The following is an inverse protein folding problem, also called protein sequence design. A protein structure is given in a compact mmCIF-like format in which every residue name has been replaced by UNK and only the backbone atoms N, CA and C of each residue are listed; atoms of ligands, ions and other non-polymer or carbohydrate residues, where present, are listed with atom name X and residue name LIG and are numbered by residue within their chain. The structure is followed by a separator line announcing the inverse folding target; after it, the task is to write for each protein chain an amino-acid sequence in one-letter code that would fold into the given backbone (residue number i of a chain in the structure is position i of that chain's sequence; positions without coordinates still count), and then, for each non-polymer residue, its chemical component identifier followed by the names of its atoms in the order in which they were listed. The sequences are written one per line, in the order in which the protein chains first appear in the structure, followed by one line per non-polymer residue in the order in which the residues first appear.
data_IF_542721943276
#
_entry.id   IF_542721943276
#
_cell.length_a   1.000
_cell.length_b   1.000
_cell.length_c   1.000
_cell.angle_alpha   90.00
_cell.angle_beta   90.00
_cell.angle_gamma   90.00
#
_symmetry.space_group_name_H-M   'P 1'
#
loop_
_entity.id
_entity.type
_entity.pdbx_description
1 polymer ?
#
# COMPACT_ATOMS: atom_id res chain seq x y z
N UNK A 1 -53.85 9.47 44.84
CA UNK A 1 -53.26 8.05 44.46
C UNK A 1 -53.04 8.66 43.14
N UNK A 2 -51.74 8.79 42.51
CA UNK A 2 -50.87 9.12 41.10
C UNK A 2 -49.83 8.16 41.25
N UNK A 3 -50.11 7.18 39.99
CA UNK A 3 -49.22 6.30 39.76
C UNK A 3 -47.58 6.79 39.55
N UNK A 4 -46.73 6.18 39.56
CA UNK A 4 -45.38 6.32 39.06
C UNK A 4 -44.73 4.69 38.34
N UNK A 5 -44.78 5.02 37.65
CA UNK A 5 -44.28 4.19 36.41
C UNK A 5 -42.26 4.48 36.38
N UNK A 6 -41.33 3.17 36.28
CA UNK A 6 -40.21 3.33 35.81
C UNK A 6 -39.67 3.55 34.88
N UNK A 7 -38.35 4.64 34.76
CA UNK A 7 -38.28 5.14 33.41
C UNK A 7 -37.20 3.93 33.75
N UNK A 8 -36.79 3.31 32.36
CA UNK A 8 -36.02 1.84 31.92
C UNK A 8 -34.81 2.65 31.41
N UNK A 9 -33.86 3.31 31.65
CA UNK A 9 -32.75 4.04 30.98
C UNK A 9 -31.65 2.69 30.24
N UNK A 10 -32.08 2.80 28.71
CA UNK A 10 -31.44 1.81 27.83
C UNK A 10 -29.39 2.61 28.29
N UNK A 11 -28.60 1.86 28.74
CA UNK A 11 -27.28 1.88 28.33
C UNK A 11 -26.84 1.43 27.12
N UNK A 12 -26.61 2.46 26.44
CA UNK A 12 -26.17 1.99 24.95
C UNK A 12 -24.88 2.33 24.80
N UNK A 13 -23.78 1.15 25.24
CA UNK A 13 -21.89 1.10 25.01
C UNK A 13 -21.59 1.37 23.52
N UNK A 14 -21.20 2.80 23.55
CA UNK A 14 -20.30 3.53 23.08
C UNK A 14 -19.03 2.71 22.46
N UNK A 15 -18.98 1.53 21.45
CA UNK A 15 -17.89 0.96 21.35
C UNK A 15 -17.03 2.26 20.76
N UNK A 16 -15.44 2.42 21.51
CA UNK A 16 -15.62 3.84 20.56
C UNK A 16 -14.05 3.45 19.49
N UNK A 17 -14.23 3.50 18.30
CA UNK A 17 -13.12 2.94 17.63
C UNK A 17 -11.46 3.19 17.77
N UNK A 18 -10.74 1.26 18.14
CA UNK A 18 -9.21 1.94 18.69
C UNK A 18 -8.86 2.32 17.45
N UNK A 19 -8.39 3.89 18.05
CA UNK A 19 -7.33 4.76 17.23
C UNK A 19 -6.43 3.54 17.45
N UNK A 20 -5.85 3.17 15.86
CA UNK A 20 -4.71 2.53 15.48
C UNK A 20 -3.48 3.21 16.09
N UNK A 21 -2.83 3.06 17.50
CA UNK A 21 -1.67 3.79 17.83
C UNK A 21 -0.67 2.98 16.93
N UNK A 22 -0.21 4.34 16.28
CA UNK A 22 1.08 4.35 15.49
C UNK A 22 2.31 3.50 15.77
N UNK A 23 2.50 2.34 15.68
CA UNK A 23 3.28 1.41 15.88
C UNK A 23 4.68 1.87 15.45
N UNK A 24 6.03 1.65 15.97
CA UNK A 24 7.08 2.18 15.82
C UNK A 24 7.17 1.32 14.16
N UNK A 25 7.70 2.16 13.52
CA UNK A 25 7.89 1.14 12.22
C UNK A 25 9.28 0.53 12.29
N UNK A 26 9.36 -0.94 11.57
CA UNK A 26 10.29 -1.79 11.18
C UNK A 26 11.60 -1.29 10.20
N UNK A 27 10.98 -0.31 9.51
CA UNK A 27 12.12 -0.31 8.51
C UNK A 27 11.00 1.20 7.78
N UNK A 28 11.72 2.17 7.75
CA UNK A 28 11.39 3.82 6.89
C UNK A 28 12.39 4.40 5.76
N UNK A 29 11.75 4.66 4.76
CA UNK A 29 12.92 5.16 4.06
C UNK A 29 12.51 6.89 2.88
N UNK A 30 12.63 7.50 3.52
CA UNK A 30 11.75 8.74 2.71
C UNK A 30 12.97 9.29 1.30
N UNK A 31 14.48 8.33 1.21
CA UNK A 31 15.47 9.15 0.18
C UNK A 31 16.36 10.20 0.49
N UNK A 32 16.01 10.84 1.64
CA UNK A 32 16.88 11.83 1.79
C UNK A 32 18.43 12.43 1.68
N UNK A 33 18.46 10.51 2.20
CA UNK A 33 20.11 10.71 3.02
C UNK A 33 20.23 9.23 1.56
N UNK A 34 19.41 8.87 0.52
CA UNK A 34 19.77 8.53 -0.62
C UNK A 34 21.03 9.39 -1.56
N UNK A 35 22.18 8.22 -2.21
CA UNK A 35 23.07 9.26 -3.21
C UNK A 35 22.14 9.28 -4.64
N UNK A 36 22.18 10.26 -5.54
CA UNK A 36 21.25 10.32 -6.86
C UNK A 36 21.60 9.06 -7.57
N UNK A 37 20.98 9.08 -8.75
CA UNK A 37 20.72 7.84 -9.91
C UNK A 37 21.31 6.47 -9.04
N UNK A 38 20.97 5.91 -7.78
CA UNK A 38 21.24 5.15 -7.51
C UNK A 38 20.18 4.02 -6.67
N UNK A 39 20.17 3.27 -6.88
CA UNK A 39 19.61 2.35 -5.67
C UNK A 39 19.64 2.17 -4.38
N UNK A 40 19.02 2.19 -3.13
CA UNK A 40 19.85 2.34 -1.87
C UNK A 40 20.02 0.69 -1.81
N UNK A 41 21.45 0.66 -1.07
CA UNK A 41 21.82 -0.91 -1.05
C UNK A 41 21.30 -1.84 -0.48
N UNK A 42 19.97 -1.51 0.31
CA UNK A 42 19.40 -2.36 0.81
C UNK A 42 17.99 -3.10 0.30
N UNK A 43 17.87 -2.51 -0.79
CA UNK A 43 16.77 -2.64 -2.07
C UNK A 43 17.23 -3.79 -2.83
N UNK A 44 16.60 -4.69 -3.27
CA UNK A 44 16.75 -5.72 -4.58
C UNK A 44 15.90 -5.30 -5.36
N UNK A 45 16.13 -5.22 -6.26
CA UNK A 45 15.77 -4.65 -7.64
C UNK A 45 15.46 -6.49 -8.44
N UNK A 46 13.95 -6.66 -8.81
CA UNK A 46 13.35 -7.58 -9.92
C UNK A 46 13.93 -7.46 -11.06
N UNK A 47 13.62 -6.20 -11.83
CA UNK A 47 13.66 -5.68 -12.81
C UNK A 47 13.37 -4.53 -12.50
N UNK A 48 13.81 -3.54 -13.92
CA UNK A 48 13.73 -1.86 -14.03
C UNK A 48 14.89 -1.43 -13.88
N UNK A 49 15.13 -0.12 -14.56
CA UNK A 49 16.21 0.98 -14.27
C UNK A 49 16.14 1.74 -12.76
N UNK A 50 15.29 1.80 -11.75
CA UNK A 50 14.94 2.00 -10.80
C UNK A 50 16.03 3.22 -10.16
N UNK A 51 16.37 4.41 -10.06
CA UNK A 51 16.84 5.40 -9.19
C UNK A 51 16.77 6.51 -8.72
N UNK A 52 16.93 6.76 -7.45
CA UNK A 52 17.34 7.74 -6.43
C UNK A 52 17.04 9.02 -7.68
N UNK A 53 16.00 9.91 -7.58
CA UNK A 53 15.68 11.28 -8.45
C UNK A 53 15.66 12.89 -7.48
N UNK A 54 15.78 13.62 -7.77
CA UNK A 54 15.50 14.94 -6.90
C UNK A 54 14.51 15.63 -7.62
N UNK A 55 13.41 16.35 -7.31
CA UNK A 55 12.66 17.44 -7.78
C UNK A 55 11.91 18.19 -6.77
N UNK A 56 11.93 18.91 -7.18
CA UNK A 56 11.10 20.63 -6.47
C UNK A 56 12.09 20.56 -4.28
N UNK A 57 13.32 19.73 -4.31
CA UNK A 57 13.52 19.88 -3.10
C UNK A 57 13.23 18.62 -2.72
N UNK A 58 12.65 17.52 -2.92
CA UNK A 58 12.18 16.01 -2.11
C UNK A 58 13.29 15.32 -3.19
N UNK A 59 13.77 14.05 -2.36
CA UNK A 59 14.72 12.46 -3.22
C UNK A 59 13.13 11.43 -2.97
N UNK A 60 13.42 11.17 -3.99
CA UNK A 60 12.34 9.96 -4.55
C UNK A 60 13.05 8.61 -5.29
N UNK A 61 12.29 7.49 -4.99
CA UNK A 61 12.71 6.26 -6.04
C UNK A 61 12.07 6.53 -7.00
N UNK A 62 12.61 6.61 -8.66
CA UNK A 62 11.78 6.96 -9.82
C UNK A 62 12.05 5.19 -10.64
N UNK A 63 10.87 4.74 -10.96
CA UNK A 63 10.91 4.13 -12.25
C UNK A 63 11.09 5.06 -13.18
N UNK A 64 11.57 4.63 -14.52
CA UNK A 64 11.69 5.41 -15.74
C UNK A 64 9.92 5.22 -16.76
N UNK A 65 10.14 5.68 -17.55
CA UNK A 65 8.97 5.63 -18.41
C UNK A 65 8.88 4.80 -18.97
N UNK A 66 10.33 3.61 -19.32
CA UNK A 66 9.98 2.94 -20.95
C UNK A 66 11.43 2.13 -19.95
N UNK A 67 11.32 0.14 -20.49
CA UNK A 67 10.69 -0.02 -21.41
C UNK A 67 8.85 -0.29 -20.88
N UNK A 68 8.48 -0.57 -21.43
CA UNK A 68 7.10 -0.66 -20.94
C UNK A 68 6.57 -2.31 -20.48
N UNK A 69 7.05 -2.74 -19.12
CA UNK A 69 6.79 -3.90 -18.49
C UNK A 69 6.13 -3.28 -17.27
N UNK A 70 6.01 -4.72 -16.14
CA UNK A 70 6.06 -5.13 -14.61
C UNK A 70 7.05 -4.85 -14.52
N UNK A 71 7.97 -3.78 -13.08
CA UNK A 71 8.95 -3.40 -12.52
C UNK A 71 8.60 -3.71 -10.82
N UNK A 72 9.59 -3.93 -10.37
CA UNK A 72 9.32 -4.08 -8.64
C UNK A 72 10.64 -4.33 -8.10
N UNK A 73 10.70 -3.85 -6.92
CA UNK A 73 11.57 -3.57 -5.98
C UNK A 73 11.00 -4.25 -4.75
N UNK A 74 12.18 -5.08 -4.26
CA UNK A 74 11.90 -5.33 -2.28
C UNK A 74 12.49 -4.73 -1.66
N UNK A 75 12.13 -4.43 -0.42
CA UNK A 75 12.86 -4.08 0.24
C UNK A 75 12.01 -4.23 2.36
N UNK A 76 13.13 -3.53 2.38
CA UNK A 76 12.65 -3.63 4.32
C UNK A 76 12.95 -5.24 4.80
N UNK A 77 12.40 -5.86 6.14
CA UNK A 77 12.82 -7.18 6.57
C UNK A 77 12.03 -8.22 5.85
N UNK A 78 12.64 -9.05 5.86
CA UNK A 78 11.43 -10.66 5.82
C UNK A 78 10.64 -11.23 6.74
N UNK A 79 9.54 -11.09 6.24
CA UNK A 79 8.55 -11.57 7.75
C UNK A 79 7.05 -12.62 6.95
N UNK A 80 6.67 -13.11 7.94
CA UNK A 80 5.45 -14.24 7.12
C UNK A 80 4.24 -13.58 7.30
N UNK A 81 4.08 -12.56 8.49
CA UNK A 81 2.24 -12.01 8.73
C UNK A 81 2.97 -10.97 9.57
N UNK A 82 2.01 -9.99 10.05
CA UNK A 82 1.84 -9.16 10.90
C UNK A 82 2.68 -8.10 10.34
N UNK A 83 2.65 -7.58 9.20
CA UNK A 83 3.21 -6.24 8.97
C UNK A 83 1.92 -5.67 8.15
N UNK A 84 2.29 -4.15 7.93
CA UNK A 84 2.08 -3.23 7.13
C UNK A 84 2.63 -2.54 6.41
N UNK A 85 2.88 -2.85 5.20
CA UNK A 85 2.97 -1.54 3.91
C UNK A 85 2.98 -0.58 3.58
N UNK A 86 3.29 0.59 3.41
CA UNK A 86 2.92 2.04 3.01
C UNK A 86 4.10 2.70 2.21
N UNK A 87 3.65 3.00 0.84
CA UNK A 87 4.20 4.77 0.36
C UNK A 87 3.22 5.25 0.00
N UNK A 88 4.11 6.27 -0.25
CA UNK A 88 3.21 7.91 -1.50
C UNK A 88 3.91 7.05 -3.01
N UNK A 89 3.14 7.29 -4.15
CA UNK A 89 3.40 7.30 -5.31
C UNK A 89 2.69 8.26 -6.36
N UNK A 90 3.20 8.53 -7.01
CA UNK A 90 2.95 9.74 -8.23
C UNK A 90 3.78 9.18 -9.04
N UNK A 91 2.14 9.27 -10.26
CA UNK A 91 2.50 9.15 -11.77
C UNK A 91 1.67 10.21 -12.46
N UNK A 92 1.76 10.46 -13.95
CA UNK A 92 1.32 10.97 -14.91
C UNK A 92 0.40 9.98 -16.09
N UNK A 93 -0.69 10.20 -16.63
CA UNK A 93 -1.51 10.22 -17.95
C UNK A 93 -0.48 10.32 -18.89
N UNK A 94 -0.60 10.25 -19.97
CA UNK A 94 -0.28 10.48 -21.43
C UNK A 94 -1.44 10.12 -22.62
N UNK A 95 -2.78 10.71 -22.89
CA UNK A 95 -3.61 10.94 -23.50
C UNK A 95 -4.50 9.76 -23.17
N UNK A 96 -4.76 8.54 -23.64
CA UNK A 96 -5.07 7.54 -22.82
C UNK A 96 -4.65 6.30 -22.41
N UNK A 97 -2.90 6.95 -22.28
CA UNK A 97 -2.67 5.76 -21.66
C UNK A 97 -2.16 6.12 -20.13
N UNK A 98 -2.39 4.74 -19.30
CA UNK A 98 -1.84 4.90 -17.78
C UNK A 98 -1.12 4.29 -17.29
N UNK A 99 -0.36 4.57 -16.25
CA UNK A 99 0.27 4.08 -15.42
C UNK A 99 -0.27 2.89 -14.49
N UNK A 100 0.20 1.99 -14.14
CA UNK A 100 -0.24 1.09 -12.99
C UNK A 100 0.19 0.76 -11.91
N UNK A 101 0.31 1.22 -10.40
CA UNK A 101 1.45 1.20 -9.39
C UNK A 101 0.63 0.24 -7.94
N UNK A 102 1.68 0.08 -7.33
CA UNK A 102 1.49 -0.26 -6.16
C UNK A 102 2.04 -0.88 -4.76
N UNK A 103 1.63 -1.57 -3.84
CA UNK A 103 2.45 -1.77 -2.76
C UNK A 103 2.37 -3.17 -2.62
N UNK A 104 3.39 -4.24 -1.88
CA UNK A 104 2.83 -5.66 -1.60
C UNK A 104 3.88 -6.38 -0.75
N UNK A 105 3.32 -7.09 -0.19
CA UNK A 105 4.03 -8.07 0.79
C UNK A 105 4.16 -9.28 0.70
N UNK A 106 4.83 -10.40 1.32
CA UNK A 106 5.48 -11.52 1.51
C UNK A 106 6.13 -12.11 -0.10
N UNK A 107 7.00 -11.05 -0.82
CA UNK A 107 7.84 -11.22 -1.38
C UNK A 107 6.99 -10.97 -3.09
N UNK A 108 7.57 -11.89 -4.30
CA UNK A 108 6.68 -11.67 -5.63
C UNK A 108 6.01 -12.49 -5.83
N UNK A 109 5.46 -13.86 -4.41
CA UNK A 109 4.58 -14.44 -4.82
C UNK A 109 3.05 -14.10 -3.80
N UNK A 110 3.41 -12.88 -3.31
CA UNK A 110 2.85 -12.80 -1.91
C UNK A 110 1.30 -11.42 -2.60
N UNK A 111 1.06 -10.52 -1.61
CA UNK A 111 0.08 -10.08 -1.69
C UNK A 111 1.04 -8.15 -2.48
N UNK A 112 -0.31 -7.95 -3.68
CA UNK A 112 -0.15 -6.74 -3.59
C UNK A 112 -1.13 -6.13 -4.39
N UNK A 113 -1.09 -4.87 -3.71
CA UNK A 113 -1.96 -3.68 -3.74
C UNK A 113 -2.00 -2.78 -4.98
N UNK A 114 -2.69 -3.30 -6.07
CA UNK A 114 -2.21 -2.39 -7.35
C UNK A 114 -3.35 -0.64 -7.19
N UNK A 115 -3.08 0.35 -7.71
CA UNK A 115 -3.79 1.11 -8.39
C UNK A 115 -4.02 0.84 -9.69
N UNK A 116 -4.91 0.71 -10.44
CA UNK A 116 -5.18 0.72 -11.90
C UNK A 116 -5.84 1.41 -12.59
N UNK A 117 -5.68 2.79 -13.21
CA UNK A 117 -6.42 3.85 -13.50
C UNK A 117 -7.27 3.60 -14.45
N UNK A 118 -6.67 2.75 -15.87
CA UNK A 118 -7.30 2.68 -16.95
C UNK A 118 -8.37 1.86 -16.70
N UNK A 119 -8.64 1.00 -15.62
CA UNK A 119 -9.87 0.46 -14.84
C UNK A 119 -11.11 1.09 -14.17
N UNK A 120 -10.76 2.43 -13.63
CA UNK A 120 -10.77 3.25 -12.47
C UNK A 120 -11.09 1.99 -11.41
N UNK A 121 -10.41 1.15 -11.14
CA UNK A 121 -9.83 0.00 -9.93
C UNK A 121 -8.92 0.16 -8.95
N UNK A 122 -8.95 -0.12 -8.14
CA UNK A 122 -7.64 -0.80 -6.93
C UNK A 122 -7.97 -2.33 -7.25
N UNK A 123 -6.79 -2.75 -7.26
CA UNK A 123 -6.50 -4.60 -7.81
C UNK A 123 -5.76 -4.94 -6.48
N UNK A 124 -7.02 -6.22 -5.29
CA UNK A 124 -5.62 -6.72 -4.74
C UNK A 124 -5.32 -8.39 -5.34
N UNK A 125 -3.98 -8.64 -5.68
CA UNK A 125 -3.75 -9.42 -6.37
C UNK A 125 -2.99 -10.65 -5.23
N UNK A 126 -2.75 -12.17 -5.67
CA UNK A 126 -1.91 -12.88 -4.89
C UNK A 126 -1.00 -13.90 -5.69
N UNK A 127 0.17 -13.32 -5.70
CA UNK A 127 0.85 -14.09 -7.15
C UNK A 127 0.27 -13.00 -8.30
N UNK A 128 -0.04 -14.11 -9.47
CA UNK A 128 -0.54 -12.78 -10.82
C UNK A 128 -2.15 -13.07 -10.67
N UNK A 129 -2.94 -13.47 -10.12
CA UNK A 129 -4.51 -13.52 -9.45
C UNK A 129 -4.87 -12.26 -9.39
N UNK A 130 -5.55 -11.88 -9.49
CA UNK A 130 -6.61 -10.69 -9.39
C UNK A 130 -7.34 -11.65 -8.36
N UNK A 131 -7.90 -11.26 -7.08
CA UNK A 131 -8.59 -11.79 -6.34
C UNK A 131 -9.79 -11.08 -5.44
N UNK A 132 -9.45 -9.82 -5.34
CA UNK A 132 -10.62 -8.73 -5.18
C UNK A 132 -10.26 -7.66 -5.99
N UNK A 133 -11.22 -6.73 -6.47
CA UNK A 133 -11.32 -5.81 -7.10
C UNK A 133 -12.34 -4.27 -5.82
N UNK A 134 -11.78 -3.11 -6.17
CA UNK A 134 -12.67 -1.84 -5.74
C UNK A 134 -13.02 -0.67 -6.01
N UNK A 135 -14.03 -0.35 -6.60
CA UNK A 135 -13.64 1.58 -7.25
C UNK A 135 -12.34 2.29 -7.19
N UNK A 136 -12.01 2.50 -7.66
CA UNK A 136 -10.93 3.59 -7.38
C UNK A 136 -10.64 4.70 -8.82
N UNK A 137 -10.86 6.10 -8.46
CA UNK A 137 -10.47 6.99 -9.24
C UNK A 137 -9.38 7.67 -9.41
N UNK A 138 -7.89 7.53 -9.43
CA UNK A 138 -6.97 8.03 -9.36
C UNK A 138 -6.64 9.58 -10.01
N UNK A 139 -6.31 10.31 -9.38
CA UNK A 139 -5.66 11.41 -10.02
C UNK A 139 -4.24 12.02 -10.56
N UNK A 140 -4.47 11.91 -11.68
CA UNK A 140 -2.86 12.38 -12.54
C UNK A 140 -2.12 13.29 -11.69
N UNK A 141 -1.14 13.21 -12.25
CA UNK A 141 -0.29 14.47 -11.55
C UNK A 141 -0.22 14.90 -9.67
N UNK A 142 -0.76 13.98 -9.22
CA UNK A 142 -1.21 14.07 -7.44
C UNK A 142 -0.64 12.60 -7.37
N UNK A 143 0.23 12.77 -5.68
CA UNK A 143 1.01 11.77 -5.06
C UNK A 143 -0.26 11.39 -4.54
N UNK A 144 -0.31 9.61 -4.57
CA UNK A 144 -1.35 8.88 -3.89
C UNK A 144 -0.93 8.08 -2.79
N UNK A 145 -1.35 8.31 -1.80
CA UNK A 145 -1.24 7.11 -0.31
C UNK A 145 -1.24 5.90 -0.61
N UNK A 146 -0.74 4.82 -0.66
CA UNK A 146 -1.06 3.60 -0.30
C UNK A 146 -0.62 2.69 1.05
N UNK A 147 -1.67 1.71 1.74
CA UNK A 147 -1.20 1.09 2.97
C UNK A 147 -2.36 -0.49 2.43
N UNK A 148 -1.33 -1.27 2.69
CA UNK A 148 -1.79 -2.65 2.53
C UNK A 148 -1.18 -3.39 3.98
N UNK A 149 -1.96 -4.44 4.51
CA UNK A 149 -1.34 -5.02 5.84
C UNK A 149 -2.03 -6.90 5.49
N UNK A 150 -1.12 -7.68 5.83
CA UNK A 150 -1.30 -8.69 6.12
C UNK A 150 -1.43 -8.97 7.62
N UNK A 151 -2.71 -9.56 8.24
CA UNK A 151 -2.81 -9.55 9.61
C UNK A 151 -3.01 -11.13 9.62
N UNK A 152 -2.33 -11.54 10.76
CA UNK A 152 -2.55 -12.95 11.66
C UNK A 152 -3.99 -13.04 11.90
N UNK A 153 -5.09 -13.51 11.95
CA UNK A 153 -6.48 -13.39 12.73
C UNK A 153 -6.04 -14.61 14.19
N UNK A 154 -5.86 -15.86 13.52
CA UNK A 154 -5.51 -17.10 14.41
C UNK A 154 -4.47 -18.27 13.41
N UNK A 155 -4.28 -18.72 14.16
CA UNK A 155 -3.52 -19.86 13.02
C UNK A 155 -4.22 -20.41 12.04
N UNK A 156 -3.57 -20.17 10.86
CA UNK A 156 -4.01 -20.65 9.58
C UNK A 156 -5.14 -19.89 8.69
N UNK A 157 -4.98 -18.54 9.53
CA UNK A 157 -6.27 -17.54 8.87
C UNK A 157 -5.54 -16.04 9.18
N UNK A 158 -6.04 -15.73 8.09
CA UNK A 158 -5.35 -14.12 8.39
C UNK A 158 -5.89 -13.31 7.14
N UNK A 159 -6.16 -11.88 7.87
CA UNK A 159 -6.53 -11.13 6.92
C UNK A 159 -6.00 -10.27 6.08
N UNK A 160 -6.24 -9.66 4.61
CA UNK A 160 -5.58 -8.40 3.56
C UNK A 160 -6.19 -7.12 3.82
N UNK A 161 -5.74 -6.68 3.91
CA UNK A 161 -6.81 -5.29 3.89
C UNK A 161 -5.91 -3.79 3.49
N UNK A 162 -6.58 -3.50 2.42
CA UNK A 162 -5.42 -2.67 1.60
C UNK A 162 -6.40 -1.30 1.13
N UNK A 163 -5.96 -0.09 1.11
CA UNK A 163 -6.35 1.42 1.60
C UNK A 163 -5.51 2.29 0.31
N UNK A 164 -6.30 3.40 -0.56
CA UNK A 164 -5.74 4.24 -1.34
C UNK A 164 -6.52 5.31 -0.91
N UNK A 165 -6.03 6.53 -1.05
CA UNK A 165 -6.40 8.09 -0.74
C UNK A 165 -5.05 8.86 -1.53
N UNK A 166 -5.47 10.26 -2.08
CA UNK A 166 -5.07 11.47 -2.27
C UNK A 166 -4.03 11.79 -0.74
N UNK A 167 -2.99 12.14 -1.38
CA UNK A 167 -1.81 12.89 -0.27
C UNK A 167 -2.82 14.13 0.22
N UNK A 168 -3.64 14.35 -0.33
CA UNK A 168 -4.42 15.92 0.30
C UNK A 168 -5.56 15.53 0.94
N UNK A 169 -5.99 14.14 1.13
CA UNK A 169 -6.90 13.78 1.89
C UNK A 169 -5.96 12.82 3.26
N UNK A 170 -6.94 12.97 4.45
CA UNK A 170 -6.97 11.95 5.81
C UNK A 170 -6.86 10.65 5.34
N UNK A 171 -6.08 10.02 5.78
CA UNK A 171 -6.12 8.71 5.97
C UNK A 171 -7.57 8.08 6.35
N UNK A 172 -8.55 7.11 5.44
CA UNK A 172 -9.66 6.53 5.48
C UNK A 172 -9.37 5.64 6.79
N UNK A 173 -10.50 6.08 7.87
CA UNK A 173 -10.86 4.68 8.59
C UNK A 173 -11.01 3.56 8.17
N UNK A 174 -11.54 3.78 7.40
CA UNK A 174 -12.32 2.45 6.51
C UNK A 174 -11.49 1.40 5.27
N UNK A 175 -11.31 0.72 5.29
CA UNK A 175 -10.31 -0.60 4.30
C UNK A 175 -11.29 -0.20 3.17
N UNK A 176 -10.50 -0.01 2.04
CA UNK A 176 -10.82 -0.39 0.41
C UNK A 176 -11.38 -1.57 0.12
N UNK A 177 -10.33 -2.27 0.40
CA UNK A 177 -10.14 -4.03 0.23
C UNK A 177 -10.22 -4.76 1.16
N UNK A 178 -10.81 -5.63 1.58
CA UNK A 178 -10.90 -6.86 2.77
C UNK A 178 -11.60 -7.89 2.48
N UNK A 179 -9.65 -8.53 2.70
CA UNK A 179 -10.05 -10.36 2.03
C UNK A 179 -9.40 -11.02 3.07
N UNK A 180 -10.41 -12.14 3.30
CA UNK A 180 -9.79 -13.45 4.23
C UNK A 180 -8.83 -14.11 3.65
N UNK A 181 -7.68 -14.94 4.44
CA UNK A 181 -6.64 -15.87 3.42
C UNK A 181 -6.62 -16.91 4.26
N UNK A 182 -6.82 -17.97 3.90
CA UNK A 182 -6.45 -19.62 4.24
C UNK A 182 -5.58 -20.30 3.90
N UNK A 183 -4.98 -20.16 2.80
CA UNK A 183 -3.58 -20.66 2.22
C UNK A 183 -2.40 -19.73 3.00
N UNK A 184 -1.39 -20.67 3.67
CA UNK A 184 -0.30 -20.47 3.96
C UNK A 184 0.25 -19.35 3.13
N UNK A 185 0.71 -18.00 3.48
CA UNK A 185 1.66 -16.99 2.63
C UNK A 185 2.92 -17.70 3.34
N UNK A 186 3.80 -17.17 2.09
CA UNK A 186 5.34 -17.96 2.42
C UNK A 186 5.62 -16.08 2.66
N UNK A 187 7.28 -16.35 3.60
CA UNK A 187 7.83 -15.06 4.24
C UNK A 187 8.47 -14.40 2.97
N UNK A 188 8.55 -13.26 3.43
CA UNK A 188 8.67 -12.42 1.89
C UNK A 188 8.95 -10.82 2.32
N UNK A 189 9.74 -10.42 1.98
CA UNK A 189 10.15 -9.44 1.97
C UNK A 189 9.00 -8.20 1.18
N UNK A 190 8.37 -6.77 2.28
CA UNK A 190 7.71 -5.59 1.55
C UNK A 190 8.44 -5.51 -0.29
N UNK A 191 7.16 -5.06 -0.61
CA UNK A 191 7.96 -4.31 -2.19
C UNK A 191 7.12 -3.06 -2.66
N UNK A 192 7.34 -2.55 -3.77
CA UNK A 192 7.03 -1.56 -4.55
C UNK A 192 6.47 -1.88 -6.14
N UNK A 193 5.74 -1.88 -6.57
CA UNK A 193 5.16 -2.27 -7.83
C UNK A 193 5.10 -1.05 -8.76
N UNK A 194 5.51 -1.11 -10.52
CA UNK A 194 5.06 -0.35 -10.99
C UNK A 194 4.97 -0.91 -12.79
N UNK A 195 4.23 -0.37 -13.52
CA UNK A 195 3.76 -0.57 -14.78
C UNK A 195 3.73 1.31 -15.60
N UNK A 196 5.00 1.17 -16.28
CA UNK A 196 4.84 2.87 -16.70
C UNK A 196 4.23 2.90 -18.20
N UNK A 197 3.20 2.30 -18.14
CA UNK A 197 2.38 2.40 -19.40
C UNK A 197 1.87 3.35 -20.38
N UNK A 198 2.26 4.45 -19.14
CA UNK A 198 1.72 6.08 -19.81
C UNK A 198 2.62 5.94 -20.50
N UNK A 199 4.14 5.04 -20.53
CA UNK A 199 4.98 6.25 -21.12
C UNK A 199 6.05 7.16 -20.06
N UNK A 200 5.41 7.69 -19.16
CA UNK A 200 5.81 8.46 -18.12
C UNK A 200 6.47 7.92 -16.88
N UNK A 201 7.34 8.61 -16.06
CA UNK A 201 7.92 7.72 -14.70
C UNK A 201 7.27 7.52 -13.95
N UNK A 202 7.02 6.62 -13.07
CA UNK A 202 6.71 6.45 -11.58
C UNK A 202 7.56 6.73 -10.67
N UNK A 203 6.85 7.61 -9.42
CA UNK A 203 8.08 7.94 -8.27
C UNK A 203 7.53 7.45 -7.52
N UNK A 204 8.34 6.74 -6.57
CA UNK A 204 7.67 6.48 -5.23
C UNK A 204 8.81 6.93 -3.80
N UNK A 205 8.07 7.46 -2.77
CA UNK A 205 8.54 7.80 -1.56
C UNK A 205 7.85 7.48 -0.35
N UNK A 206 8.24 7.91 0.91
CA UNK A 206 8.03 7.74 2.16
C UNK A 206 7.72 5.93 2.19
N UNK A 207 8.97 5.36 1.77
CA UNK A 207 8.41 3.38 2.03
C UNK A 207 8.36 3.52 3.86
N UNK A 208 7.42 2.88 4.48
CA UNK A 208 7.61 2.98 5.76
C UNK A 208 6.67 1.19 6.03
N UNK A 209 7.03 0.49 6.63
CA UNK A 209 6.87 -0.87 7.28
C UNK A 209 6.60 -0.92 8.48
N UNK A 210 5.51 -1.26 9.07
CA UNK A 210 5.37 -1.00 10.88
C UNK A 210 4.30 -2.63 11.11
N UNK A 211 4.97 -3.54 12.02
CA UNK A 211 4.42 -4.05 13.00
C UNK A 211 2.55 -4.10 12.90
N UNK A 212 1.97 -5.10 12.55
CA UNK A 212 0.38 -4.95 13.05
C UNK A 212 -0.14 -5.75 13.82
N UNK A 213 -0.59 -5.48 15.06
CA UNK A 213 -1.24 -6.53 16.35
C UNK A 213 -2.15 -7.57 15.05
N UNK A 214 -1.81 -8.59 16.03
CA UNK A 214 -2.40 -9.84 15.89
C UNK A 214 -4.01 -9.74 16.44
#
# INVERSE_FOLDING_TARGET
MKKLAPLLTLLGALSLPLAAQDAKPVYENNFEKAELDKVPADFLVLDGAFEVKADGGNKFLELPGAPLDTFGVLFGPTEKDSLAVSARIFGTLKGRRFPSFGVGLNGVGGFRLLVSPAKKLVELYKGDDVKLTAPFEWQTGVWAKLKLQLRKVKDGEWKVEGKVWPESAKEPAAWTITFDETAETPAGRPSIWGNPFSGTPIRFDDLVVTPVAK
#
